data_IF_581059364493
#
_entry.id   IF_581059364493
#
_cell.length_a   1.000
_cell.length_b   1.000
_cell.length_c   1.000
_cell.angle_alpha   90.00
_cell.angle_beta   90.00
_cell.angle_gamma   90.00
#
_symmetry.space_group_name_H-M   'P 1'
#
loop_
_entity.id
_entity.type
_entity.pdbx_description
1 polymer ?
#
# COMPACT_ATOMS: atom_id res chain seq x y z
N UNK A 1 15.85 -2.40 -5.00
CA UNK A 1 16.57 -1.40 -5.03
C UNK A 1 17.74 -1.65 -5.72
N UNK A 2 18.36 -0.73 -6.43
CA UNK A 2 19.29 -0.64 -7.03
C UNK A 2 20.44 0.47 -6.59
N UNK A 3 21.45 0.74 -6.05
CA UNK A 3 22.12 1.92 -6.00
C UNK A 3 23.01 2.17 -7.27
N UNK A 4 22.96 3.11 -7.78
CA UNK A 4 23.69 3.62 -9.06
C UNK A 4 24.07 5.30 -9.28
N UNK A 5 25.90 5.44 -9.38
CA UNK A 5 26.22 6.47 -9.72
C UNK A 5 25.68 7.20 -10.89
N UNK A 6 25.48 5.91 -11.70
CA UNK A 6 24.92 6.75 -13.06
C UNK A 6 24.27 7.82 -13.41
N UNK A 7 24.30 8.69 -14.03
CA UNK A 7 23.48 10.24 -14.24
C UNK A 7 22.14 10.13 -14.25
N UNK A 8 20.87 10.16 -13.78
CA UNK A 8 19.51 10.22 -13.68
C UNK A 8 18.64 11.51 -14.44
N UNK A 9 18.45 11.45 -15.28
CA UNK A 9 17.46 12.95 -15.86
C UNK A 9 16.26 12.72 -14.45
N UNK A 10 15.84 13.90 -14.42
CA UNK A 10 15.08 14.38 -13.76
C UNK A 10 13.61 14.05 -14.72
N UNK A 11 12.58 13.20 -14.19
CA UNK A 11 11.28 12.94 -14.91
C UNK A 11 10.21 14.06 -14.07
N UNK A 12 9.89 14.79 -15.26
CA UNK A 12 8.65 15.76 -15.07
C UNK A 12 7.03 14.98 -14.52
N UNK A 13 7.53 13.70 -13.73
CA UNK A 13 6.43 13.12 -13.59
C UNK A 13 5.50 13.95 -12.24
N UNK A 14 4.86 14.26 -12.05
CA UNK A 14 3.74 14.58 -10.95
C UNK A 14 4.03 14.13 -9.66
N UNK A 15 4.30 14.34 -8.35
CA UNK A 15 4.00 14.03 -6.94
C UNK A 15 2.65 13.53 -6.85
N UNK A 16 2.74 12.42 -6.99
CA UNK A 16 0.95 12.17 -6.81
C UNK A 16 0.47 11.98 -5.53
N UNK A 17 -0.45 13.03 -5.68
CA UNK A 17 -0.81 13.59 -4.06
C UNK A 17 -1.90 12.21 -3.51
N UNK A 18 -2.75 12.21 -2.61
CA UNK A 18 -3.66 11.51 -1.65
C UNK A 18 -5.00 11.82 -2.39
N UNK A 19 -4.89 10.81 -3.14
CA UNK A 19 -6.14 10.23 -4.32
C UNK A 19 -7.51 9.80 -3.05
N UNK A 20 -7.28 9.17 -2.15
CA UNK A 20 -8.35 8.34 -0.75
C UNK A 20 -9.72 9.65 -0.66
N UNK A 21 -9.31 10.55 -0.51
CA UNK A 21 -11.06 11.57 -0.06
C UNK A 21 -11.37 11.07 0.54
N UNK A 22 -12.54 10.66 1.00
CA UNK A 22 -13.40 9.80 1.85
C UNK A 22 -13.21 8.21 1.82
N UNK A 23 -12.47 7.55 0.98
CA UNK A 23 -12.23 6.33 0.60
C UNK A 23 -11.55 5.76 1.72
N UNK A 24 -12.38 4.43 2.36
CA UNK A 24 -12.07 3.83 3.14
C UNK A 24 -11.72 2.38 3.47
N UNK A 25 -11.63 1.76 1.96
CA UNK A 25 -12.17 0.66 1.40
C UNK A 25 -10.40 -0.64 2.27
N UNK A 26 -9.44 -0.07 1.74
CA UNK A 26 -8.35 -0.73 2.50
C UNK A 26 -8.55 -1.02 3.78
N UNK A 27 -8.96 0.54 4.34
CA UNK A 27 -9.01 -0.08 5.79
C UNK A 27 -10.14 -1.19 6.83
N UNK A 28 -10.88 -1.54 5.69
CA UNK A 28 -12.53 -2.44 5.76
C UNK A 28 -11.57 -3.62 5.42
N UNK A 29 -10.91 -3.86 4.51
CA UNK A 29 -10.46 -5.23 3.74
C UNK A 29 -9.55 -6.03 4.66
N UNK A 30 -8.51 -4.95 5.48
CA UNK A 30 -7.51 -5.62 6.29
C UNK A 30 -7.47 -6.53 7.13
N UNK A 31 -7.04 -7.73 6.84
CA UNK A 31 -7.52 -8.59 7.89
C UNK A 31 -6.51 -8.70 9.04
N UNK A 32 -5.31 -8.30 9.34
CA UNK A 32 -4.85 -8.56 10.34
C UNK A 32 -4.74 -7.00 11.50
N UNK A 33 -5.73 -5.55 10.66
CA UNK A 33 -5.76 -4.48 10.85
C UNK A 33 -4.22 -3.51 11.10
N UNK A 34 -3.80 -3.81 10.08
CA UNK A 34 -2.20 -3.13 9.72
C UNK A 34 -2.70 -1.78 9.59
N UNK A 35 -3.62 -1.64 9.02
CA UNK A 35 -4.74 0.05 8.43
C UNK A 35 -5.20 0.08 9.16
N UNK A 36 -5.91 1.58 9.98
CA UNK A 36 -6.48 1.49 10.79
C UNK A 36 -6.99 3.17 10.78
N UNK A 37 -8.10 3.87 11.18
CA UNK A 37 -8.68 4.93 10.69
C UNK A 37 -7.84 5.60 12.05
N UNK A 38 -7.53 6.73 11.50
CA UNK A 38 -6.54 7.86 11.96
C UNK A 38 -5.10 7.66 12.41
N UNK A 39 -4.76 6.35 12.02
CA UNK A 39 -3.34 5.72 12.63
C UNK A 39 -2.55 5.54 11.59
N UNK A 40 -1.13 5.42 12.34
CA UNK A 40 -0.11 5.13 10.51
C UNK A 40 -0.41 3.69 10.26
N UNK A 41 0.62 3.22 9.36
CA UNK A 41 -0.07 1.85 8.80
C UNK A 41 1.19 1.18 9.47
N UNK A 42 0.56 -0.29 10.48
CA UNK A 42 1.61 -0.65 11.42
C UNK A 42 2.16 -1.26 10.13
N UNK A 43 3.38 -1.26 10.41
CA UNK A 43 4.37 -1.69 9.39
C UNK A 43 4.44 -4.01 10.09
N UNK A 44 4.73 -3.69 11.52
CA UNK A 44 4.72 -4.92 12.02
C UNK A 44 3.88 -5.84 11.82
N UNK A 45 2.56 -5.28 12.16
CA UNK A 45 1.44 -6.18 12.13
C UNK A 45 1.11 -6.78 10.92
N UNK A 46 1.59 -6.04 9.66
CA UNK A 46 1.22 -6.22 8.15
C UNK A 46 2.42 -7.55 7.76
N UNK A 47 3.85 -7.31 8.70
CA UNK A 47 5.04 -8.01 8.30
C UNK A 47 4.72 -9.65 8.72
N UNK A 48 4.19 -9.07 10.11
CA UNK A 48 4.04 -10.19 10.78
C UNK A 48 2.32 -11.44 10.43
N UNK A 49 1.62 -10.74 9.26
CA UNK A 49 0.51 -11.44 9.26
C UNK A 49 0.39 -12.71 9.22
N UNK A 50 1.60 -12.81 8.79
CA UNK A 50 1.33 -15.58 8.70
C UNK A 50 1.29 -15.48 10.44
N UNK A 51 1.25 -14.76 11.15
CA UNK A 51 1.26 -15.21 12.41
C UNK A 51 -0.35 -15.31 13.45
N UNK A 52 -0.74 -14.53 12.12
CA UNK A 52 -2.48 -14.26 12.57
C UNK A 52 -3.22 -14.58 11.61
N UNK A 53 -3.10 -15.51 10.06
CA UNK A 53 -3.81 -15.67 9.01
C UNK A 53 -2.77 -16.86 8.91
N UNK A 54 -4.40 -18.27 8.57
CA UNK A 54 -3.81 -19.55 7.99
C UNK A 54 -3.34 -19.40 6.63
N UNK A 55 -3.83 -18.79 5.59
CA UNK A 55 -3.96 -18.03 4.38
C UNK A 55 -3.29 -16.70 4.15
N UNK A 56 -2.62 -16.75 2.83
CA UNK A 56 -1.89 -15.17 2.48
C UNK A 56 -3.33 -14.42 2.32
N UNK A 57 -2.93 -13.20 2.96
CA UNK A 57 -3.82 -11.77 2.93
C UNK A 57 -4.52 -11.39 0.99
N UNK A 58 -2.94 -12.28 0.56
CA UNK A 58 -2.98 -11.55 -0.88
C UNK A 58 -3.07 -10.51 -1.40
N UNK A 59 -2.52 -9.33 -0.36
CA UNK A 59 -2.77 -7.71 -0.23
C UNK A 59 -3.92 -7.38 -0.81
N UNK A 60 -5.11 -7.44 -0.27
CA UNK A 60 -6.41 -7.11 -0.19
C UNK A 60 -6.79 -5.44 -0.25
N UNK A 61 -5.74 -4.52 0.56
CA UNK A 61 -5.65 -3.30 0.47
C UNK A 61 -5.33 -3.08 -0.72
N UNK A 62 -4.09 -3.64 -1.76
CA UNK A 62 -4.05 -3.12 -2.94
C UNK A 62 -4.95 -3.56 -3.81
N UNK A 63 -5.52 -4.56 -3.78
CA UNK A 63 -6.10 -4.75 -4.46
C UNK A 63 -7.75 -4.32 -4.70
N UNK A 64 -8.26 -3.39 -3.66
CA UNK A 64 -9.77 -2.93 -3.30
C UNK A 64 -9.41 -1.59 -3.51
N UNK A 65 -8.32 -1.10 -3.81
CA UNK A 65 -7.69 0.28 -4.04
C UNK A 65 -7.95 0.86 -5.57
N UNK A 66 -9.24 1.54 -6.16
CA UNK A 66 -9.73 2.18 -7.67
C UNK A 66 -8.20 2.65 -8.02
N UNK A 67 -7.76 3.58 -7.44
CA UNK A 67 -6.23 3.98 -8.08
C UNK A 67 -5.55 3.36 -7.91
N UNK A 68 -5.13 2.02 -7.13
CA UNK A 68 -3.68 1.03 -7.17
C UNK A 68 -3.90 -0.04 -8.10
N UNK A 69 -4.97 -0.47 -8.64
CA UNK A 69 -5.86 -0.84 -9.50
C UNK A 69 -5.08 -0.73 -10.87
N UNK A 70 -5.43 1.12 -10.80
CA UNK A 70 -5.17 1.50 -12.42
C UNK A 70 -3.72 1.98 -12.85
N UNK A 71 -3.09 1.96 -11.93
CA UNK A 71 -1.31 1.77 -12.28
C UNK A 71 -0.87 0.40 -12.62
N UNK A 72 -1.09 0.23 -13.74
CA UNK A 72 -0.13 -0.88 -14.49
C UNK A 72 1.31 -0.71 -14.15
N UNK A 73 1.69 -1.92 -13.76
CA UNK A 73 3.02 -2.05 -13.60
C UNK A 73 4.09 -2.28 -14.71
#
# INVERSE_FOLDING_TARGET
MVLTDAPLERTDRPVLRSMCGDCDLCLHVCPVGALRPGKPFDRFRCYYRNRWLDEPCGFLCMRVCPYGAEYEC
#
